data_IF_842144209444
#
_entry.id   IF_842144209444
#
_cell.length_a   1.000
_cell.length_b   1.000
_cell.length_c   1.000
_cell.angle_alpha   90.00
_cell.angle_beta   90.00
_cell.angle_gamma   90.00
#
_symmetry.space_group_name_H-M   'P 1'
#
loop_
_entity.id
_entity.type
_entity.pdbx_description
1 polymer ?
#
# COMPACT_ATOMS: atom_id res chain seq x y z
N UNK A 1 47.70 40.52 19.96
CA UNK A 1 47.95 38.84 19.53
C UNK A 1 46.43 38.12 19.43
N UNK A 2 46.19 37.38 18.93
CA UNK A 2 46.72 36.67 17.83
C UNK A 2 46.43 36.87 16.37
N UNK A 3 47.03 36.84 14.84
CA UNK A 3 47.89 36.15 14.31
C UNK A 3 47.02 34.94 14.44
N UNK A 4 46.15 34.96 12.59
CA UNK A 4 46.89 35.40 11.62
C UNK A 4 46.01 33.82 10.32
N UNK A 5 45.48 34.57 9.35
CA UNK A 5 45.08 33.41 8.14
C UNK A 5 45.85 31.80 7.74
N UNK A 6 45.44 31.23 6.96
CA UNK A 6 44.39 31.77 5.49
C UNK A 6 43.44 30.65 5.35
N UNK A 7 42.69 30.82 4.16
CA UNK A 7 42.88 31.30 3.40
C UNK A 7 41.76 30.33 1.81
N UNK A 8 40.28 31.13 2.08
CA UNK A 8 40.02 30.10 0.37
C UNK A 8 39.97 31.36 -0.71
N UNK A 9 39.92 30.56 -1.73
CA UNK A 9 40.27 31.14 -3.33
C UNK A 9 38.99 31.72 -3.84
N UNK A 10 38.41 32.65 -3.99
CA UNK A 10 37.85 32.84 -4.93
C UNK A 10 38.68 33.60 -5.98
N UNK A 11 37.79 33.11 -7.49
CA UNK A 11 38.05 33.65 -8.34
C UNK A 11 37.79 32.86 -9.89
N UNK A 12 37.30 33.02 -10.79
CA UNK A 12 36.89 34.13 -11.48
C UNK A 12 35.56 34.14 -12.55
N UNK A 13 34.41 35.18 -12.97
CA UNK A 13 34.15 34.84 -14.15
C UNK A 13 34.35 34.13 -15.33
N UNK A 14 33.57 33.68 -15.95
CA UNK A 14 33.96 33.80 -17.88
C UNK A 14 32.55 33.30 -18.57
N UNK A 15 32.04 34.69 -19.21
CA UNK A 15 30.74 34.08 -19.96
C UNK A 15 31.49 33.79 -21.42
N UNK A 16 30.61 32.36 -22.09
CA UNK A 16 30.19 32.45 -23.47
C UNK A 16 29.71 31.27 -23.85
N UNK A 17 28.48 31.32 -24.00
CA UNK A 17 28.03 30.72 -25.45
C UNK A 17 27.15 29.43 -25.47
N UNK A 18 26.25 29.55 -26.01
CA UNK A 18 25.27 29.02 -26.94
C UNK A 18 25.76 27.35 -27.63
N UNK A 19 25.84 26.57 -27.28
CA UNK A 19 25.25 25.19 -28.32
C UNK A 19 24.99 24.14 -27.59
N UNK A 20 23.87 23.49 -27.76
CA UNK A 20 23.82 22.25 -28.26
C UNK A 20 22.41 21.53 -27.28
N UNK A 21 21.25 21.62 -27.90
CA UNK A 21 20.02 21.44 -28.14
C UNK A 21 20.16 20.80 -29.72
N UNK A 22 20.55 19.18 -29.78
CA UNK A 22 20.89 18.03 -31.07
C UNK A 22 20.72 16.89 -30.03
N UNK A 23 19.89 16.07 -29.79
CA UNK A 23 19.39 14.49 -30.11
C UNK A 23 17.75 14.82 -30.35
N UNK A 24 17.67 14.80 -31.90
CA UNK A 24 16.45 15.22 -32.49
C UNK A 24 16.04 14.17 -33.15
N UNK A 25 15.18 12.71 -33.13
CA UNK A 25 14.93 12.44 -34.38
C UNK A 25 15.47 11.95 -35.72
N UNK A 26 15.92 11.21 -35.87
CA UNK A 26 16.24 9.84 -36.87
C UNK A 26 15.41 8.44 -36.74
N UNK A 27 13.87 8.53 -36.65
CA UNK A 27 13.45 7.58 -37.10
C UNK A 27 12.35 7.83 -37.92
N UNK A 28 12.39 8.80 -38.98
CA UNK A 28 11.37 8.65 -39.75
C UNK A 28 12.24 9.67 -41.89
N UNK A 29 12.71 8.48 -42.80
CA UNK A 29 12.84 8.79 -43.82
C UNK A 29 13.25 7.52 -44.01
N UNK A 30 12.52 6.56 -44.68
CA UNK A 30 12.26 5.70 -46.14
C UNK A 30 10.89 5.19 -45.54
N UNK A 31 10.25 4.67 -46.76
CA UNK A 31 10.46 4.07 -47.80
C UNK A 31 9.07 5.19 -48.75
N UNK A 32 9.57 6.33 -49.81
CA UNK A 32 8.13 5.81 -50.57
C UNK A 32 8.69 5.32 -52.02
N UNK A 33 8.11 4.37 -52.08
CA UNK A 33 8.20 4.02 -53.91
C UNK A 33 8.15 2.66 -53.88
N UNK A 34 7.00 1.71 -53.81
CA UNK A 34 6.71 0.79 -54.86
C UNK A 34 5.47 0.43 -54.79
N UNK A 35 4.54 0.22 -55.86
CA UNK A 35 3.21 0.10 -55.99
C UNK A 35 3.03 -1.49 -56.00
N UNK A 36 2.21 -1.72 -55.91
CA UNK A 36 1.41 -3.03 -56.53
C UNK A 36 0.06 -3.95 -55.22
N UNK A 37 -0.96 -4.06 -55.89
CA UNK A 37 -1.82 -4.14 -55.56
C UNK A 37 -1.80 -5.56 -54.76
N UNK A 38 -2.33 -5.87 -53.31
CA UNK A 38 -3.54 -7.17 -52.77
C UNK A 38 -3.50 -7.59 -51.55
N UNK A 39 -4.77 -7.57 -51.55
CA UNK A 39 -5.34 -8.73 -50.18
C UNK A 39 -4.34 -8.33 -48.88
N UNK A 40 -4.38 -7.77 -47.70
CA UNK A 40 -4.20 -7.89 -46.25
C UNK A 40 -5.36 -7.08 -45.48
N UNK A 41 -6.29 -8.45 -44.99
CA UNK A 41 -7.26 -8.16 -44.17
C UNK A 41 -6.78 -7.58 -42.73
N UNK A 42 -7.09 -6.22 -42.29
CA UNK A 42 -6.96 -5.82 -41.45
C UNK A 42 -6.62 -6.67 -39.87
N UNK A 43 -5.86 -6.84 -39.58
CA UNK A 43 -5.84 -7.80 -38.18
C UNK A 43 -5.52 -6.20 -37.36
N UNK A 44 -6.59 -6.22 -36.49
CA UNK A 44 -6.23 -5.34 -35.13
C UNK A 44 -5.24 -5.56 -34.88
N UNK A 45 -4.62 -4.53 -34.16
CA UNK A 45 -3.12 -4.44 -33.60
C UNK A 45 -3.11 -5.15 -32.35
N UNK A 46 -2.10 -6.16 -32.62
CA UNK A 46 -1.28 -7.43 -31.79
C UNK A 46 -0.74 -6.43 -30.57
N UNK A 47 -1.53 -5.87 -29.67
CA UNK A 47 -0.44 -5.75 -28.29
C UNK A 47 -0.33 -7.15 -28.04
N UNK A 48 1.02 -7.81 -28.58
CA UNK A 48 1.53 -8.71 -27.74
C UNK A 48 2.54 -8.23 -27.00
N UNK A 49 2.18 -8.35 -25.70
CA UNK A 49 3.06 -8.33 -24.38
C UNK A 49 4.09 -9.66 -24.58
N UNK A 50 4.90 -9.65 -25.66
CA UNK A 50 5.73 -10.48 -26.20
C UNK A 50 7.29 -9.95 -25.29
N UNK A 51 7.00 -9.74 -24.04
CA UNK A 51 8.27 -9.12 -23.21
C UNK A 51 9.73 -10.48 -23.44
N UNK A 52 10.47 -9.96 -24.08
CA UNK A 52 11.53 -11.42 -24.06
C UNK A 52 11.78 -11.83 -22.76
N UNK A 53 11.56 -13.30 -23.33
CA UNK A 53 11.93 -14.61 -22.16
C UNK A 53 13.22 -14.39 -21.93
N UNK A 54 13.69 -13.49 -21.37
CA UNK A 54 14.32 -14.20 -19.94
C UNK A 54 14.72 -14.63 -19.03
N UNK A 55 15.71 -15.34 -18.91
CA UNK A 55 15.42 -16.61 -17.86
C UNK A 55 14.66 -16.19 -16.53
N UNK A 56 15.32 -14.78 -16.63
CA UNK A 56 15.37 -13.89 -14.96
C UNK A 56 13.32 -13.86 -14.77
N UNK A 57 12.61 -13.23 -15.81
CA UNK A 57 11.44 -12.86 -15.87
C UNK A 57 10.36 -13.60 -15.44
N UNK A 58 10.13 -13.17 -14.19
CA UNK A 58 8.86 -13.97 -13.34
C UNK A 58 7.55 -13.20 -14.28
N UNK A 59 6.73 -13.75 -14.81
CA UNK A 59 5.43 -12.91 -15.25
C UNK A 59 5.14 -12.73 -14.15
N UNK A 60 4.29 -11.64 -13.49
CA UNK A 60 3.06 -11.14 -12.46
C UNK A 60 2.04 -11.20 -13.24
N UNK A 61 1.32 -12.10 -12.38
CA UNK A 61 -0.22 -12.59 -12.60
C UNK A 61 -1.15 -11.65 -12.21
N UNK A 62 -2.12 -11.20 -12.84
CA UNK A 62 -3.07 -10.87 -12.23
C UNK A 62 -3.52 -11.42 -10.86
N UNK A 63 -4.25 -10.69 -9.74
CA UNK A 63 -4.64 -11.35 -8.51
C UNK A 63 -5.10 -10.69 -8.22
N UNK A 64 -6.67 -11.66 -7.83
CA UNK A 64 -8.02 -10.99 -7.45
C UNK A 64 -8.54 -11.66 -6.01
N UNK A 65 -9.08 -10.80 -5.60
CA UNK A 65 -9.91 -11.03 -4.13
C UNK A 65 -10.99 -12.06 -4.52
N UNK A 66 -11.23 -13.63 -3.99
CA UNK A 66 -12.86 -13.95 -4.28
C UNK A 66 -12.79 -14.68 -2.85
N UNK A 67 -14.11 -15.12 -1.93
CA UNK A 67 -13.77 -15.44 -0.35
C UNK A 67 -14.49 -16.98 -0.46
N UNK A 68 -15.24 -17.26 -2.12
CA UNK A 68 -15.58 -18.82 -2.00
C UNK A 68 -14.61 -19.64 -2.95
N UNK A 69 -12.80 -19.49 -2.80
CA UNK A 69 -11.82 -20.22 -3.73
C UNK A 69 -12.11 -21.80 -3.24
N UNK A 70 -12.10 -21.92 -3.99
CA UNK A 70 -12.48 -23.55 -4.46
C UNK A 70 -11.94 -24.15 -6.35
N UNK A 71 -11.32 -25.58 -5.91
CA UNK A 71 -10.63 -26.22 -7.12
C UNK A 71 -11.96 -26.49 -8.40
N UNK A 72 -11.47 -26.69 -9.45
CA UNK A 72 -12.62 -26.36 -10.46
C UNK A 72 -12.79 -25.36 -10.94
N UNK A 73 -13.43 -25.18 -11.84
CA UNK A 73 -14.66 -24.10 -12.20
C UNK A 73 -15.41 -22.81 -11.35
N UNK A 74 -14.61 -21.71 -11.12
CA UNK A 74 -15.09 -20.80 -10.55
C UNK A 74 -15.48 -19.04 -11.45
N UNK A 75 -17.03 -19.21 -11.37
CA UNK A 75 -17.29 -17.78 -11.54
C UNK A 75 -17.20 -16.87 -10.81
N UNK A 76 -16.34 -15.91 -11.34
CA UNK A 76 -16.56 -14.51 -10.59
C UNK A 76 -17.41 -13.52 -10.73
N UNK A 77 -17.27 -12.41 -9.65
CA UNK A 77 -18.58 -11.79 -9.95
C UNK A 77 -18.45 -10.49 -10.79
N UNK A 78 -19.22 -9.52 -10.88
CA UNK A 78 -19.21 -8.73 -12.18
C UNK A 78 -18.35 -7.83 -11.94
N UNK A 79 -17.68 -7.58 -10.77
CA UNK A 79 -16.69 -6.61 -10.42
C UNK A 79 -15.12 -7.28 -10.96
N UNK A 80 -15.11 -8.35 -10.42
CA UNK A 80 -13.70 -8.89 -10.76
C UNK A 80 -13.99 -9.43 -12.27
N UNK A 81 -14.76 -9.89 -12.65
CA UNK A 81 -15.32 -10.47 -14.26
C UNK A 81 -15.03 -8.40 -15.13
N UNK A 82 -15.19 -7.31 -14.88
CA UNK A 82 -15.21 -6.03 -15.31
C UNK A 82 -13.60 -5.93 -15.60
N UNK A 83 -13.24 -6.30 -14.19
CA UNK A 83 -11.66 -6.04 -14.06
C UNK A 83 -10.62 -6.57 -14.59
N UNK A 84 -10.70 -8.31 -14.79
CA UNK A 84 -9.98 -8.49 -15.52
C UNK A 84 -10.05 -8.49 -17.41
N UNK A 85 -11.66 -8.15 -17.97
CA UNK A 85 -11.80 -8.21 -19.45
C UNK A 85 -11.53 -6.97 -19.58
N UNK A 86 -11.85 -5.94 -18.69
CA UNK A 86 -12.01 -4.28 -19.49
C UNK A 86 -10.48 -3.47 -18.72
N UNK A 87 -10.36 -3.71 -17.54
CA UNK A 87 -9.05 -3.30 -17.19
C UNK A 87 -7.91 -3.77 -17.55
N UNK A 88 -7.45 -4.85 -16.66
CA UNK A 88 -6.18 -5.42 -17.21
C UNK A 88 -6.51 -6.31 -18.76
N UNK A 89 -7.63 -6.35 -19.62
CA UNK A 89 -7.74 -6.97 -21.00
C UNK A 89 -7.33 -8.16 -20.69
N UNK A 90 -7.57 -9.08 -19.63
CA UNK A 90 -6.94 -10.45 -20.21
C UNK A 90 -7.87 -11.36 -20.71
N UNK A 91 -7.40 -12.21 -21.30
CA UNK A 91 -7.99 -13.43 -22.95
C UNK A 91 -7.89 -14.33 -21.82
N UNK A 92 -8.60 -15.27 -23.00
CA UNK A 92 -8.63 -16.61 -22.13
C UNK A 92 -7.05 -17.09 -22.47
N UNK A 93 -6.68 -18.53 -22.25
CA UNK A 93 -5.52 -18.77 -21.34
C UNK A 93 -4.84 -17.88 -20.48
N UNK A 94 -5.00 -16.46 -20.21
CA UNK A 94 -4.24 -15.92 -19.21
C UNK A 94 -4.21 -16.88 -17.50
N UNK A 95 -2.71 -16.97 -17.33
CA UNK A 95 -2.83 -17.11 -16.02
C UNK A 95 -3.44 -15.93 -15.06
N UNK A 96 -3.89 -16.66 -14.10
CA UNK A 96 -4.65 -15.62 -12.77
C UNK A 96 -4.26 -16.40 -11.48
N UNK A 97 -4.69 -15.32 -10.75
CA UNK A 97 -4.52 -15.87 -9.26
C UNK A 97 -5.84 -15.49 -8.44
N UNK A 98 -6.06 -16.45 -8.17
CA UNK A 98 -7.17 -16.05 -6.83
C UNK A 98 -6.75 -15.98 -5.42
N UNK A 99 -7.08 -14.99 -4.63
CA UNK A 99 -7.00 -14.96 -3.07
C UNK A 99 -8.09 -15.22 -2.24
N UNK A 100 -8.42 -15.64 -0.57
CA UNK A 100 -9.35 -15.40 -0.24
C UNK A 100 -9.65 -14.48 0.93
N UNK A 101 -8.03 -13.84 0.76
CA UNK A 101 -7.80 -12.96 2.00
C UNK A 101 -7.30 -13.61 3.20
N UNK A 102 -7.37 -14.87 3.69
CA UNK A 102 -7.31 -15.52 4.55
C UNK A 102 -6.37 -16.33 4.46
N UNK A 103 -5.33 -16.56 3.30
CA UNK A 103 -3.82 -16.64 3.29
C UNK A 103 -3.74 -17.92 2.44
N UNK A 104 -4.95 -18.51 1.93
CA UNK A 104 -5.01 -19.07 0.60
C UNK A 104 -5.35 -18.67 -0.88
N UNK A 105 -4.34 -19.31 -1.81
CA UNK A 105 -4.50 -18.50 -2.85
C UNK A 105 -4.34 -20.02 -3.88
N UNK A 106 -4.76 -19.74 -4.69
CA UNK A 106 -4.95 -20.69 -6.42
C UNK A 106 -4.94 -20.30 -7.32
N UNK A 107 -4.20 -21.04 -8.17
CA UNK A 107 -3.47 -20.66 -8.99
C UNK A 107 -4.29 -21.31 -10.43
N UNK A 108 -4.57 -20.36 -11.60
CA UNK A 108 -6.04 -20.53 -12.34
C UNK A 108 -5.79 -20.26 -13.77
N UNK A 109 -6.43 -20.52 -14.77
CA UNK A 109 -6.72 -20.54 -16.06
C UNK A 109 -7.76 -20.09 -16.57
N UNK A 110 -7.44 -18.45 -17.31
CA UNK A 110 -8.88 -17.89 -17.26
C UNK A 110 -9.84 -18.88 -18.79
N UNK A 111 -10.82 -18.94 -18.60
CA UNK A 111 -11.48 -20.05 -19.79
C UNK A 111 -12.34 -19.40 -20.24
N UNK A 112 -13.08 -18.23 -19.50
CA UNK A 112 -14.00 -17.65 -20.06
C UNK A 112 -14.00 -16.14 -19.81
N UNK A 113 -13.90 -14.78 -20.38
CA UNK A 113 -14.11 -13.17 -20.25
C UNK A 113 -14.96 -12.74 -20.86
N UNK A 114 -16.16 -12.47 -20.23
CA UNK A 114 -17.16 -11.29 -21.09
C UNK A 114 -16.86 -10.41 -19.76
N UNK A 115 -16.95 -9.03 -19.90
CA UNK A 115 -17.75 -7.77 -18.96
C UNK A 115 -18.37 -8.01 -17.32
N UNK A 116 -19.29 -8.83 -17.86
CA UNK A 116 -20.17 -9.16 -16.92
C UNK A 116 -19.61 -10.60 -15.99
N UNK A 117 -19.23 -11.68 -16.89
CA UNK A 117 -19.08 -13.09 -16.80
C UNK A 117 -17.59 -13.80 -16.98
N UNK A 118 -16.92 -14.05 -16.16
CA UNK A 118 -15.51 -14.12 -16.41
C UNK A 118 -15.42 -15.71 -15.79
N UNK A 119 -14.59 -16.85 -16.22
CA UNK A 119 -14.81 -18.11 -15.76
C UNK A 119 -13.38 -18.47 -15.59
N UNK A 120 -12.88 -18.57 -14.13
CA UNK A 120 -11.56 -19.59 -14.09
C UNK A 120 -11.48 -20.53 -13.34
N UNK A 121 -10.75 -21.69 -14.30
CA UNK A 121 -10.62 -23.12 -13.90
C UNK A 121 -9.14 -23.08 -13.15
N UNK A 122 -9.65 -23.26 -11.62
CA UNK A 122 -8.33 -23.22 -9.89
C UNK A 122 -7.81 -24.79 -10.36
N UNK A 123 -6.86 -24.66 -10.70
CA UNK A 123 -6.08 -26.02 -10.87
C UNK A 123 -5.43 -26.48 -9.63
N UNK A 124 -4.68 -25.66 -8.91
CA UNK A 124 -4.82 -25.81 -7.58
C UNK A 124 -4.67 -24.75 -6.12
N UNK A 125 -4.73 -24.71 -5.11
CA UNK A 125 -5.04 -23.45 -4.49
C UNK A 125 -3.80 -24.53 -2.89
N UNK A 126 -3.29 -23.17 -2.66
CA UNK A 126 -1.90 -23.52 -1.31
C UNK A 126 -2.25 -22.74 -0.19
N UNK A 127 -1.95 -23.22 0.91
CA UNK A 127 -1.72 -22.18 1.92
C UNK A 127 -0.53 -21.11 2.28
N UNK A 128 -0.44 -19.64 1.21
CA UNK A 128 0.95 -19.54 1.39
C UNK A 128 1.10 -18.19 2.68
N UNK A 129 1.75 -18.12 3.76
CA UNK A 129 2.12 -16.72 4.08
C UNK A 129 3.36 -15.75 3.89
N UNK A 130 2.57 -14.51 3.13
CA UNK A 130 3.58 -13.44 2.94
C UNK A 130 3.44 -12.43 4.20
N UNK A 131 2.62 -12.99 5.28
CA UNK A 131 2.51 -11.25 6.00
C UNK A 131 3.46 -11.43 7.51
N UNK A 132 3.45 -10.39 7.57
CA UNK A 132 4.72 -10.19 8.74
C UNK A 132 4.69 -10.83 9.81
N UNK A 133 5.69 -11.81 10.72
CA UNK A 133 5.97 -12.25 12.41
C UNK A 133 5.08 -11.22 12.97
N UNK A 134 5.36 -9.71 12.84
CA UNK A 134 4.58 -8.96 13.91
C UNK A 134 3.33 -8.52 13.37
N UNK A 135 2.00 -8.79 14.34
CA UNK A 135 0.74 -8.65 14.48
C UNK A 135 0.66 -6.72 14.84
N UNK A 136 0.66 -6.36 13.75
CA UNK A 136 0.82 -4.48 13.78
C UNK A 136 -0.35 -4.12 13.36
N UNK A 137 -1.24 -2.98 14.53
CA UNK A 137 -2.29 -2.71 14.39
C UNK A 137 -2.22 -1.23 14.07
N UNK A 138 -2.33 -0.79 13.12
CA UNK A 138 -2.10 0.69 12.79
C UNK A 138 -3.69 1.61 13.42
N UNK A 139 -3.84 2.64 14.33
CA UNK A 139 -4.21 3.28 14.63
C UNK A 139 -4.27 4.47 14.17
N UNK A 140 -5.26 5.29 12.90
CA UNK A 140 -4.96 6.26 12.27
C UNK A 140 -5.80 7.25 12.59
N UNK A 141 -6.20 8.49 13.22
CA UNK A 141 -7.00 9.56 13.62
C UNK A 141 -6.90 10.08 11.86
N UNK A 142 -8.25 10.25 12.03
CA UNK A 142 -9.21 10.54 10.76
C UNK A 142 -8.14 11.82 9.75
N UNK A 143 -7.98 11.42 8.85
CA UNK A 143 -6.93 12.33 7.68
C UNK A 143 -7.90 13.02 6.74
N UNK A 144 -7.67 14.32 6.42
CA UNK A 144 -8.46 14.88 5.03
C UNK A 144 -8.18 14.52 3.43
N UNK A 145 -8.91 15.01 2.89
CA UNK A 145 -8.49 14.57 1.38
C UNK A 145 -7.98 12.85 1.09
N UNK A 146 -7.32 12.88 0.09
CA UNK A 146 -6.47 11.13 -0.07
C UNK A 146 -5.59 10.46 0.88
N UNK A 147 -5.56 11.61 1.97
CA UNK A 147 -4.19 11.20 2.32
C UNK A 147 -4.77 9.68 3.58
N UNK A 148 -5.99 9.93 3.93
CA UNK A 148 -6.45 8.35 4.34
C UNK A 148 -6.61 7.30 3.71
N UNK A 149 -6.68 7.20 2.58
CA UNK A 149 -6.19 6.13 1.05
C UNK A 149 -4.94 5.57 1.06
N UNK A 150 -3.83 6.81 0.99
CA UNK A 150 -3.00 6.43 1.11
C UNK A 150 -1.95 5.73 2.60
N UNK A 151 -2.70 6.40 3.54
CA UNK A 151 -2.34 5.61 4.74
C UNK A 151 -3.12 3.97 4.68
N UNK A 152 -3.80 3.58 4.58
CA UNK A 152 -4.79 2.31 4.19
C UNK A 152 -3.63 1.65 3.09
N UNK A 153 -3.52 2.35 2.01
CA UNK A 153 -3.19 1.39 0.55
C UNK A 153 -1.64 1.05 1.80
N UNK A 154 -0.67 2.05 1.92
CA UNK A 154 0.94 1.77 2.32
C UNK A 154 0.65 0.95 3.61
N UNK A 155 0.02 0.77 4.35
CA UNK A 155 -0.52 0.14 5.23
C UNK A 155 -0.17 -1.25 5.05
N UNK A 156 -1.36 -1.66 4.24
CA UNK A 156 -1.55 -2.92 3.65
C UNK A 156 -0.87 -3.61 3.09
N UNK A 157 0.14 -2.73 2.11
CA UNK A 157 1.43 -3.18 1.85
C UNK A 157 2.41 -3.57 2.62
N UNK A 158 2.71 -2.76 3.43
CA UNK A 158 4.18 -2.48 4.70
C UNK A 158 3.55 -3.78 5.92
N UNK A 159 2.38 -4.47 5.46
CA UNK A 159 2.29 -5.49 6.22
C UNK A 159 1.45 -5.92 7.46
N UNK A 160 0.61 -4.66 7.70
CA UNK A 160 -0.38 -4.03 9.22
C UNK A 160 -1.48 -5.22 8.93
N UNK A 161 -1.46 -5.76 10.56
CA UNK A 161 -2.48 -6.94 10.15
C UNK A 161 -4.39 -6.04 10.68
N UNK A 162 -4.16 -4.80 10.87
CA UNK A 162 -4.97 -3.98 11.52
C UNK A 162 -5.14 -2.95 11.16
N UNK A 163 -6.30 -2.37 10.72
CA UNK A 163 -6.54 -0.30 10.62
C UNK A 163 -7.60 -0.05 11.24
N UNK A 164 -7.48 0.81 12.23
CA UNK A 164 -8.71 1.57 12.88
C UNK A 164 -8.76 2.55 12.70
N UNK A 165 -9.87 3.49 11.79
CA UNK A 165 -9.67 4.53 12.26
C UNK A 165 -10.04 5.36 13.24
N UNK A 166 -9.84 6.34 13.92
CA UNK A 166 -10.03 7.53 15.03
C UNK A 166 -10.47 8.36 14.55
N UNK A 167 -11.66 8.88 15.24
CA UNK A 167 -12.27 10.25 15.42
C UNK A 167 -11.48 10.82 16.70
N UNK A 168 -10.04 11.49 16.24
CA UNK A 168 -9.06 11.96 17.51
C UNK A 168 -10.13 13.65 17.55
N UNK A 169 -9.69 14.36 18.92
CA UNK A 169 -10.58 15.15 19.49
C UNK A 169 -9.37 16.86 18.29
N UNK A 170 -8.60 16.55 17.86
CA UNK A 170 -8.00 17.34 16.82
C UNK A 170 -8.22 17.00 15.36
N UNK A 171 -8.55 16.01 15.44
CA UNK A 171 -9.21 15.49 13.45
C UNK A 171 -10.17 16.83 13.01
N UNK A 172 -9.37 17.33 11.83
CA UNK A 172 -10.37 18.18 11.09
C UNK A 172 -11.36 17.48 9.95
N UNK A 173 -11.54 16.63 9.79
CA UNK A 173 -12.14 15.17 9.46
C UNK A 173 -13.44 15.10 10.62
N UNK A 174 -14.58 15.57 10.40
CA UNK A 174 -16.02 15.18 11.19
C UNK A 174 -16.68 14.43 10.36
N UNK A 175 -17.44 12.85 10.56
CA UNK A 175 -17.79 12.08 9.61
C UNK A 175 -19.58 11.92 11.04
N UNK A 176 -20.41 12.32 9.92
CA UNK A 176 -21.49 11.69 10.35
C UNK A 176 -21.54 10.19 10.23
N UNK A 177 -22.44 9.81 11.29
CA UNK A 177 -22.22 7.80 10.98
C UNK A 177 -22.35 7.34 9.68
N UNK A 178 -23.73 7.89 9.23
CA UNK A 178 -24.06 7.31 7.24
C UNK A 178 -22.63 7.30 6.49
N UNK A 179 -21.86 8.59 6.80
CA UNK A 179 -21.23 8.84 5.93
C UNK A 179 -19.45 8.28 6.15
N UNK A 180 -19.18 7.86 7.56
CA UNK A 180 -18.35 7.15 8.35
C UNK A 180 -18.56 5.72 7.45
N UNK A 181 -19.66 5.36 7.34
CA UNK A 181 -19.27 3.68 7.25
C UNK A 181 -18.98 3.78 5.14
N UNK A 182 -19.55 4.48 4.24
CA UNK A 182 -19.21 4.51 3.03
C UNK A 182 -17.74 4.48 2.99
N UNK A 183 -17.06 5.64 4.12
CA UNK A 183 -15.75 5.56 3.99
C UNK A 183 -15.16 4.54 4.03
N UNK A 184 -15.73 3.86 5.02
CA UNK A 184 -14.74 2.38 5.77
C UNK A 184 -14.90 1.39 4.71
N UNK A 185 -16.08 1.04 4.06
CA UNK A 185 -16.21 0.43 2.31
C UNK A 185 -15.45 1.42 1.45
N UNK A 186 -15.35 2.26 1.19
CA UNK A 186 -14.07 2.78 -0.06
C UNK A 186 -12.71 1.79 0.48
N UNK A 187 -12.62 2.73 2.33
CA UNK A 187 -10.97 1.99 2.59
C UNK A 187 -10.58 0.65 2.93
N UNK A 188 -11.68 -0.39 3.12
CA UNK A 188 -11.91 -1.55 2.42
C UNK A 188 -11.23 -2.03 1.06
N UNK A 189 -12.26 -1.59 -0.05
CA UNK A 189 -11.46 -1.72 -1.32
C UNK A 189 -10.49 -1.40 -1.66
N UNK A 190 -9.92 -0.55 -1.23
CA UNK A 190 -8.64 0.20 -1.07
C UNK A 190 -7.53 -0.87 -0.50
N UNK A 191 -8.05 -1.46 0.79
CA UNK A 191 -7.06 -2.92 1.28
C UNK A 191 -6.88 -4.13 0.72
N UNK A 192 -8.33 -3.96 0.29
CA UNK A 192 -8.35 -5.62 -0.75
C UNK A 192 -7.40 -5.57 -2.01
N UNK A 193 -7.34 -4.04 -2.36
CA UNK A 193 -7.03 -3.89 -4.13
C UNK A 193 -5.16 -3.44 -3.91
N UNK A 194 -4.85 -3.05 -2.79
CA UNK A 194 -3.40 -2.94 -1.94
C UNK A 194 -2.79 -4.51 -1.61
N UNK A 195 -3.51 -5.13 -1.27
CA UNK A 195 -3.69 -6.79 -0.95
C UNK A 195 -2.99 -7.44 -1.97
N UNK A 196 -4.08 -7.19 -2.85
CA UNK A 196 -3.95 -7.63 -4.33
C UNK A 196 -3.11 -7.46 -5.19
N UNK A 197 -2.59 -6.20 -4.98
CA UNK A 197 -1.35 -5.47 -5.67
C UNK A 197 0.69 -6.15 -4.78
N UNK A 198 0.10 -5.83 -3.90
CA UNK A 198 1.42 -6.63 -3.20
C UNK A 198 1.64 -7.93 -2.62
N UNK A 199 1.01 -8.77 -3.17
CA UNK A 199 0.84 -10.67 -2.85
C UNK A 199 0.37 -10.50 -1.90
N UNK A 200 -0.11 -9.82 -0.59
CA UNK A 200 -0.36 -10.58 0.93
C UNK A 200 -1.57 -11.45 0.10
N UNK A 201 -1.74 -12.46 1.06
CA UNK A 201 -2.69 -13.05 0.95
C UNK A 201 -3.99 -13.21 1.77
N UNK A 202 -3.89 -12.53 3.41
CA UNK A 202 -4.18 -11.67 4.67
C UNK A 202 -4.80 -10.41 3.78
N UNK A 203 -6.20 -9.77 3.95
CA UNK A 203 -6.63 -8.03 3.54
C UNK A 203 -6.34 -8.08 5.18
N UNK A 204 -5.89 -6.82 5.51
CA UNK A 204 -6.16 -6.26 6.76
C UNK A 204 -7.37 -6.15 7.08
N UNK A 205 -7.67 -5.97 8.29
CA UNK A 205 -8.88 -5.62 9.28
C UNK A 205 -9.10 -4.28 9.18
N UNK A 206 -9.84 -4.29 8.72
CA UNK A 206 -10.48 -2.27 9.15
C UNK A 206 -11.63 -2.33 9.73
N UNK A 207 -11.80 -1.65 11.09
CA UNK A 207 -12.66 -1.62 11.52
C UNK A 207 -13.74 -0.40 11.18
N UNK A 208 -14.91 -0.47 11.88
CA UNK A 208 -15.58 1.15 12.09
C UNK A 208 -14.98 1.85 12.54
N UNK A 209 -15.28 3.48 12.24
CA UNK A 209 -14.64 4.60 13.06
C UNK A 209 -14.93 4.67 14.21
N UNK A 210 -14.21 4.62 15.39
CA UNK A 210 -14.33 4.91 16.79
C UNK A 210 -13.53 6.11 17.21
N UNK A 211 -13.87 6.45 18.22
CA UNK A 211 -13.46 7.97 19.20
C UNK A 211 -11.76 7.33 19.30
N UNK A 212 -11.34 8.25 20.18
CA UNK A 212 -10.15 7.84 20.91
C UNK A 212 -10.49 6.77 22.41
N UNK A 213 -11.33 7.41 23.13
CA UNK A 213 -11.83 6.91 24.49
C UNK A 213 -12.16 5.20 23.72
N UNK A 214 -12.79 5.30 22.83
CA UNK A 214 -13.32 3.86 22.82
C UNK A 214 -12.20 2.90 22.05
N UNK A 215 -11.72 3.71 21.34
CA UNK A 215 -10.25 2.80 21.19
C UNK A 215 -9.47 2.56 22.62
N UNK A 216 -9.51 2.79 22.83
CA UNK A 216 -8.68 2.91 24.08
C UNK A 216 -8.96 2.25 25.38
N UNK A 217 -10.51 1.97 25.58
CA UNK A 217 -11.07 0.76 26.08
C UNK A 217 -11.07 -0.46 25.25
N UNK A 218 -11.22 -0.55 24.29
CA UNK A 218 -10.67 -1.89 23.62
C UNK A 218 -9.12 -2.00 23.56
N UNK A 219 -8.33 -1.13 23.90
CA UNK A 219 -6.95 -1.65 23.93
C UNK A 219 -6.66 -1.73 25.25
N UNK A 220 -7.40 -1.72 26.11
CA UNK A 220 -7.17 -1.91 27.74
C UNK A 220 -7.59 -3.21 27.97
N UNK A 221 -9.06 -3.82 27.43
CA UNK A 221 -9.44 -4.90 27.28
C UNK A 221 -8.87 -6.06 26.51
N UNK A 222 -7.92 -6.22 25.50
CA UNK A 222 -6.94 -6.72 25.32
C UNK A 222 -6.06 -7.24 25.91
N UNK A 223 -5.59 -8.87 25.71
CA UNK A 223 -5.02 -9.69 26.57
C UNK A 223 -3.02 -9.06 26.03
N UNK A 224 -2.86 -9.29 27.51
CA UNK A 224 -1.23 -9.19 27.47
C UNK A 224 -0.20 -10.05 27.57
N UNK A 225 0.64 -10.31 26.87
CA UNK A 225 1.74 -9.04 26.77
C UNK A 225 1.40 -8.21 25.25
N UNK A 226 1.38 -6.92 25.62
CA UNK A 226 0.72 -6.21 24.37
C UNK A 226 2.08 -4.77 24.46
N UNK A 227 2.46 -4.60 22.98
CA UNK A 227 2.96 -2.85 23.11
C UNK A 227 2.40 -1.91 22.12
N UNK A 228 2.10 -0.70 23.18
CA UNK A 228 1.65 0.15 22.48
C UNK A 228 2.60 1.66 22.47
N UNK A 229 2.43 2.15 21.40
CA UNK A 229 3.16 3.50 20.82
C UNK A 229 2.44 4.54 20.52
N UNK A 230 2.69 5.46 21.17
CA UNK A 230 2.05 6.62 20.67
C UNK A 230 2.58 8.05 19.46
N UNK A 231 2.98 8.23 18.34
CA UNK A 231 3.91 8.87 17.64
C UNK A 231 3.87 9.96 18.50
N UNK A 232 4.74 10.60 18.67
CA UNK A 232 4.78 11.72 19.22
C UNK A 232 6.23 11.83 19.00
N UNK A 233 6.48 13.32 18.01
CA UNK A 233 7.37 14.13 17.54
C UNK A 233 8.72 14.42 18.83
N UNK A 234 7.75 15.10 19.88
CA UNK A 234 8.72 15.20 20.87
C UNK A 234 8.86 14.27 22.15
N UNK A 235 8.55 12.80 21.88
CA UNK A 235 8.89 11.59 22.94
C UNK A 235 10.26 11.55 22.93
N UNK A 236 10.28 11.19 24.19
CA UNK A 236 12.17 10.55 24.23
C UNK A 236 12.23 9.60 24.19
N UNK A 237 11.19 8.62 23.88
CA UNK A 237 11.36 7.03 23.55
C UNK A 237 11.75 6.87 22.31
N UNK A 238 13.04 6.30 21.60
CA UNK A 238 13.09 5.81 20.24
C UNK A 238 12.91 4.50 20.43
N UNK A 239 13.13 4.06 18.75
CA UNK A 239 12.28 2.26 18.31
C UNK A 239 13.19 1.35 19.03
N UNK A 240 12.92 0.31 19.31
CA UNK A 240 13.87 -0.37 20.46
C UNK A 240 13.52 -1.71 20.03
N UNK A 241 14.16 -2.82 19.61
CA UNK A 241 13.55 -4.22 19.84
C UNK A 241 13.03 -4.85 21.01
N UNK A 242 14.34 -4.51 22.06
CA UNK A 242 13.92 -4.96 23.35
C UNK A 242 12.34 -4.66 24.22
N UNK A 243 11.93 -3.63 23.46
CA UNK A 243 10.50 -3.10 24.21
C UNK A 243 9.69 -3.72 23.33
N UNK A 244 9.77 -4.38 22.15
CA UNK A 244 8.62 -5.51 22.05
C UNK A 244 8.21 -6.61 22.28
N UNK A 245 6.34 -6.96 22.94
CA UNK A 245 6.10 -8.37 23.50
C UNK A 245 4.94 -8.30 22.82
N UNK A 246 4.23 -9.57 22.34
CA UNK A 246 3.08 -9.96 21.79
C UNK A 246 2.41 -8.73 20.61
N UNK A 247 1.31 -8.36 20.41
CA UNK A 247 1.03 -7.67 19.62
C UNK A 247 1.06 -6.02 19.52
N UNK A 248 1.23 -5.58 18.40
CA UNK A 248 1.86 -4.25 18.97
C UNK A 248 1.14 -3.27 18.21
N UNK A 249 0.82 -2.18 18.87
CA UNK A 249 -0.53 -0.83 18.15
C UNK A 249 0.30 0.35 18.33
N UNK A 250 -0.01 1.21 16.90
CA UNK A 250 0.63 2.22 16.41
C UNK A 250 -0.36 3.18 16.27
N UNK A 251 -0.42 4.58 17.17
CA UNK A 251 -1.37 5.15 17.08
C UNK A 251 -0.67 6.37 16.83
N UNK A 252 -1.60 6.77 15.63
CA UNK A 252 -0.90 8.25 14.88
C UNK A 252 -2.16 9.27 14.74
N UNK A 253 -1.79 10.22 15.22
CA UNK A 253 -2.17 11.68 15.53
C UNK A 253 -2.91 12.40 14.51
N UNK A 254 -3.94 13.23 14.38
CA UNK A 254 -3.93 14.28 13.14
C UNK A 254 -3.36 15.41 12.91
N UNK A 255 -2.82 15.76 12.09
CA UNK A 255 -1.73 16.83 11.75
C UNK A 255 -1.66 18.06 12.70
N UNK A 256 -2.60 18.31 13.47
CA UNK A 256 -2.81 19.25 14.95
C UNK A 256 -1.86 18.43 15.89
N UNK A 257 -1.70 17.17 15.75
CA UNK A 257 -1.34 16.33 17.07
C UNK A 257 -1.87 15.70 17.67
N UNK A 258 -2.01 14.75 19.39
CA UNK A 258 -2.56 14.80 20.30
C UNK A 258 -2.96 15.37 21.17
N UNK A 259 -4.10 15.88 21.83
CA UNK A 259 -4.15 16.85 23.11
C UNK A 259 -3.35 16.59 24.41
N UNK A 260 -2.92 16.92 25.03
CA UNK A 260 -2.61 16.69 26.02
C UNK A 260 -3.45 15.81 27.21
N UNK A 261 -4.82 15.61 27.37
CA UNK A 261 -5.14 15.02 28.14
C UNK A 261 -5.74 13.16 27.21
N UNK A 262 -5.33 13.61 25.61
CA UNK A 262 -5.41 11.86 24.95
C UNK A 262 -4.44 11.54 25.35
N UNK A 263 -3.13 12.45 25.32
CA UNK A 263 -2.08 11.48 25.53
C UNK A 263 -1.44 10.94 27.51
N UNK A 264 -2.48 12.09 28.31
CA UNK A 264 -2.82 11.43 29.61
C UNK A 264 -2.90 9.90 29.39
N UNK A 265 -4.14 9.98 29.01
CA UNK A 265 -5.13 8.86 28.51
C UNK A 265 -4.35 7.93 27.98
N UNK A 266 -3.53 7.60 27.27
CA UNK A 266 -2.75 6.81 26.58
C UNK A 266 -1.92 6.20 27.40
N UNK A 267 -1.18 7.55 28.00
CA UNK A 267 0.39 7.13 29.21
C UNK A 267 -0.62 6.13 30.17
N UNK A 268 -1.42 6.23 30.68
CA UNK A 268 -2.18 5.76 32.08
C UNK A 268 -2.44 4.28 31.39
N UNK A 269 -2.66 3.86 30.09
CA UNK A 269 -3.16 2.59 29.60
C UNK A 269 -2.15 1.96 29.36
N UNK A 270 -0.72 2.22 29.40
CA UNK A 270 0.60 1.85 29.49
C UNK A 270 0.92 1.61 27.98
N UNK A 271 0.72 2.95 27.20
CA UNK A 271 1.17 3.32 25.96
C UNK A 271 2.06 4.25 26.07
N UNK A 272 3.13 3.79 25.46
CA UNK A 272 4.39 5.17 25.80
C UNK A 272 4.59 5.68 24.23
N UNK A 273 4.87 7.09 24.76
CA UNK A 273 5.50 7.91 23.69
C UNK A 273 6.43 7.31 22.95
N UNK A 274 6.20 8.13 21.06
CA UNK A 274 7.66 6.98 20.59
C UNK A 274 7.89 8.28 19.13
N UNK A 275 8.60 9.09 19.33
CA UNK A 275 9.10 10.09 18.30
C UNK A 275 10.44 8.78 17.54
N UNK A 276 9.74 9.01 16.19
CA UNK A 276 10.38 8.32 14.82
C UNK A 276 11.58 9.61 14.36
N UNK A 277 12.59 9.64 14.64
CA UNK A 277 13.42 10.59 14.09
C UNK A 277 13.43 11.88 14.83
N UNK A 278 14.22 12.75 14.37
CA UNK A 278 13.82 14.69 14.91
C UNK A 278 13.38 15.16 13.79
N UNK A 279 12.85 14.90 12.40
CA UNK A 279 11.61 15.63 11.71
C UNK A 279 10.63 15.37 12.28
N UNK A 280 9.24 16.34 12.20
CA UNK A 280 8.51 15.83 12.02
C UNK A 280 7.61 15.44 10.49
N UNK A 281 7.35 14.11 10.86
CA UNK A 281 6.72 13.46 10.06
C UNK A 281 5.29 14.06 9.71
N UNK A 282 4.76 14.40 8.33
CA UNK A 282 3.45 13.97 7.84
C UNK A 282 2.87 13.38 8.39
N UNK A 283 1.30 13.54 9.17
CA UNK A 283 0.45 11.92 9.56
C UNK A 283 0.66 10.66 8.33
N UNK A 284 0.45 10.86 7.25
CA UNK A 284 0.39 9.77 6.36
C UNK A 284 2.02 9.13 6.38
N UNK A 285 2.76 9.90 6.40
CA UNK A 285 4.51 9.60 6.34
C UNK A 285 4.69 8.80 7.47
N UNK A 286 4.13 9.08 8.25
CA UNK A 286 4.67 8.59 9.94
C UNK A 286 4.17 7.10 10.07
N UNK A 287 2.99 6.79 9.48
CA UNK A 287 2.44 5.04 9.17
C UNK A 287 3.22 4.62 9.00
N UNK A 288 3.59 5.11 7.22
CA UNK A 288 4.66 4.26 6.77
C UNK A 288 6.10 3.61 6.94
N UNK A 289 6.39 4.89 7.95
CA UNK A 289 7.59 4.96 8.76
C UNK A 289 7.88 4.20 9.43
N UNK A 290 6.87 4.01 10.64
CA UNK A 290 6.74 3.66 11.64
C UNK A 290 6.40 1.99 11.36
N UNK A 291 5.89 1.39 10.46
CA UNK A 291 6.01 0.15 9.94
C UNK A 291 7.02 -0.97 9.39
N UNK A 292 7.64 0.30 8.44
CA UNK A 292 9.11 0.19 7.64
C UNK A 292 10.13 -0.19 8.79
N UNK A 293 9.95 0.53 9.94
CA UNK A 293 10.88 0.64 11.25
C UNK A 293 10.74 -0.85 11.81
N UNK A 294 9.27 -1.29 12.15
CA UNK A 294 9.09 -2.22 12.50
C UNK A 294 9.81 -3.45 11.95
N UNK A 295 9.50 -3.44 10.55
CA UNK A 295 9.93 -4.64 9.84
C UNK A 295 11.02 -4.81 9.56
N UNK A 296 11.82 -3.88 9.57
CA UNK A 296 13.35 -3.61 10.00
C UNK A 296 13.75 -4.70 11.10
N UNK A 297 13.31 -4.27 12.19
CA UNK A 297 13.40 -4.60 13.36
C UNK A 297 13.45 -5.99 13.41
N UNK A 298 12.50 -6.66 13.09
CA UNK A 298 11.30 -8.06 13.16
C UNK A 298 12.34 -8.75 12.41
N UNK A 299 13.55 -8.56 11.54
CA UNK A 299 13.97 -9.10 10.41
C UNK A 299 13.52 -9.32 9.00
N UNK A 300 12.12 -9.34 9.23
CA UNK A 300 11.33 -9.22 7.91
C UNK A 300 12.24 -8.33 6.60
N UNK A 301 12.52 -7.59 6.63
CA UNK A 301 13.64 -6.75 5.44
C UNK A 301 14.77 -6.75 5.93
#
# INVERSE_FOLDING_TARGET
MPMGMPGWPELAFCTASIERARIALAIRADCRGRSRAENCMREPFRCKFNRPASPTYRPVHPRLLCADLACGLLALDAENSHHLAVVLRARVGDRIVIFDGQGREGQGLLRAADKTKAIVEIESIKTISRESPLQITVLQALCTGDKMDWVVQKSTELGAARIIPVAAARSVLKLEPARALKRVEHWRAIAQAAAAQSGRTVVPSLSCVMSFREALDNWKKSESPKTGWLLDPFADERLSIATMQGPIAIWIGPEAGWTDEEEQMAKAAGIRGLQLGPRILRTETAAAVALTALAMKSGEF
#
